data_IF_374577062078
#
_entry.id   IF_374577062078
#
_cell.length_a   1.000
_cell.length_b   1.000
_cell.length_c   1.000
_cell.angle_alpha   90.00
_cell.angle_beta   90.00
_cell.angle_gamma   90.00
#
_symmetry.space_group_name_H-M   'P 1'
#
loop_
_entity.id
_entity.type
_entity.pdbx_description
1 polymer ?
#
# COMPACT_ATOMS: atom_id res chain seq x y z
N UNK A 1 -21.11 10.54 1.85
CA UNK A 1 -21.74 9.35 0.59
C UNK A 1 -22.77 10.11 -0.02
N UNK A 2 -23.33 11.27 0.33
CA UNK A 2 -24.52 11.72 -0.57
C UNK A 2 -23.65 12.45 -2.57
N UNK A 3 -22.57 13.11 -2.85
CA UNK A 3 -22.23 13.25 -3.48
C UNK A 3 -21.71 12.17 -4.81
N UNK A 4 -21.11 11.10 -4.66
CA UNK A 4 -21.12 9.73 -4.84
C UNK A 4 -22.50 8.93 -5.24
N UNK A 5 -23.33 9.01 -4.62
CA UNK A 5 -24.90 8.56 -5.28
C UNK A 5 -25.39 9.45 -6.38
N UNK A 6 -25.38 10.95 -6.15
CA UNK A 6 -25.88 12.03 -6.94
C UNK A 6 -24.68 11.82 -8.86
N UNK A 7 -23.37 11.78 -8.30
CA UNK A 7 -22.63 10.90 -9.48
C UNK A 7 -22.87 9.80 -10.15
N UNK A 8 -23.34 8.76 -9.35
CA UNK A 8 -23.88 7.46 -10.00
C UNK A 8 -25.10 7.69 -11.18
N UNK A 9 -26.19 8.82 -10.15
CA UNK A 9 -27.46 9.06 -10.97
C UNK A 9 -27.74 9.40 -12.42
N UNK A 10 -26.77 10.64 -12.13
CA UNK A 10 -26.77 11.63 -13.44
C UNK A 10 -26.85 11.72 -14.43
N UNK A 11 -26.85 10.11 -14.84
CA UNK A 11 -26.93 9.82 -16.51
C UNK A 11 -28.41 9.82 -16.45
N UNK A 12 -29.70 9.42 -15.29
CA UNK A 12 -30.74 9.26 -15.59
C UNK A 12 -31.86 10.16 -15.05
N UNK A 13 -31.06 10.62 -14.30
CA UNK A 13 -32.05 12.35 -13.61
C UNK A 13 -31.18 13.63 -13.69
N UNK A 14 -31.98 14.65 -14.15
CA UNK A 14 -31.15 15.87 -13.93
C UNK A 14 -30.61 16.59 -12.33
N UNK A 15 -29.17 16.54 -12.76
CA UNK A 15 -28.50 17.45 -11.39
C UNK A 15 -29.31 17.70 -10.24
N UNK A 16 -29.81 18.93 -10.99
CA UNK A 16 -31.10 19.91 -10.43
C UNK A 16 -31.71 18.90 -9.34
N UNK A 17 -32.36 18.25 -9.62
CA UNK A 17 -33.41 17.69 -9.29
C UNK A 17 -32.52 16.15 -8.03
N UNK A 18 -31.34 15.92 -8.73
CA UNK A 18 -30.57 15.18 -7.71
C UNK A 18 -30.07 15.00 -6.41
N UNK A 19 -29.64 16.86 -6.50
CA UNK A 19 -29.09 17.64 -5.64
C UNK A 19 -30.34 18.24 -4.14
N UNK A 20 -31.58 18.48 -4.65
CA UNK A 20 -32.61 18.78 -4.18
C UNK A 20 -32.99 17.67 -2.72
N UNK A 21 -33.10 16.63 -3.40
CA UNK A 21 -33.81 15.36 -2.45
C UNK A 21 -32.32 15.16 -1.19
N UNK A 22 -31.44 14.99 -1.35
CA UNK A 22 -30.38 14.49 -0.48
C UNK A 22 -29.84 16.64 0.24
N UNK A 23 -30.33 17.45 0.10
CA UNK A 23 -30.27 18.74 0.69
C UNK A 23 -28.78 18.85 0.01
N UNK A 24 -28.36 19.08 -0.97
CA UNK A 24 -27.09 19.48 -1.13
C UNK A 24 -26.59 20.46 -2.34
N UNK A 25 -25.60 21.11 -2.25
CA UNK A 25 -25.81 22.54 -3.50
C UNK A 25 -24.78 21.82 -4.67
N UNK A 26 -25.49 22.46 -5.50
CA UNK A 26 -25.35 22.19 -6.69
C UNK A 26 -23.64 22.53 -6.88
N UNK A 27 -23.43 23.89 -6.96
CA UNK A 27 -21.96 24.35 -6.43
C UNK A 27 -21.05 23.39 -5.92
N UNK A 28 -21.59 22.63 -4.48
CA UNK A 28 -20.81 21.73 -4.12
C UNK A 28 -20.61 20.50 -4.45
N UNK A 29 -21.33 19.77 -5.47
CA UNK A 29 -21.51 18.43 -6.11
C UNK A 29 -20.60 18.80 -7.12
N UNK A 30 -20.90 20.17 -8.00
CA UNK A 30 -19.37 20.44 -9.38
C UNK A 30 -17.95 20.39 -8.52
N UNK A 31 -18.11 21.32 -7.57
CA UNK A 31 -16.62 21.40 -6.85
C UNK A 31 -15.94 19.90 -6.42
N UNK A 32 -16.67 18.88 -5.56
CA UNK A 32 -16.80 18.04 -5.37
C UNK A 32 -16.77 16.99 -6.84
N UNK A 33 -17.02 16.86 -7.97
CA UNK A 33 -16.52 16.85 -9.11
C UNK A 33 -15.21 16.89 -9.50
N UNK A 34 -15.04 18.44 -9.57
CA UNK A 34 -13.68 18.88 -9.79
C UNK A 34 -12.53 18.52 -8.99
N UNK A 35 -12.82 17.84 -8.16
CA UNK A 35 -11.37 17.76 -6.77
C UNK A 35 -10.34 16.70 -7.52
N UNK A 36 -9.22 17.65 -7.55
CA UNK A 36 -8.20 16.14 -7.99
C UNK A 36 -8.13 15.27 -6.40
N UNK A 37 -8.04 14.44 -6.71
CA UNK A 37 -7.36 12.81 -6.01
C UNK A 37 -6.89 13.64 -4.81
N UNK A 38 -6.76 13.41 -3.57
CA UNK A 38 -6.18 13.85 -2.36
C UNK A 38 -4.91 13.18 -2.38
N UNK A 39 -3.81 13.58 -2.23
CA UNK A 39 -2.49 12.94 -1.67
C UNK A 39 -2.13 11.83 -1.52
N UNK A 40 -3.47 11.10 -0.77
CA UNK A 40 -2.99 9.79 -0.32
C UNK A 40 -4.14 8.80 -1.26
N UNK A 41 -4.92 9.17 -2.14
CA UNK A 41 -5.38 8.03 -3.05
C UNK A 41 -3.92 8.41 -4.45
N UNK A 42 -3.37 9.23 -4.80
CA UNK A 42 -2.14 9.13 -5.30
C UNK A 42 -0.83 8.28 -5.26
N UNK A 43 -0.54 8.64 -3.23
CA UNK A 43 0.06 7.79 -2.78
C UNK A 43 -0.23 6.32 -2.69
N UNK A 44 -1.88 5.92 -2.58
CA UNK A 44 -1.77 4.21 -2.47
C UNK A 44 -1.61 3.61 -4.13
N UNK A 45 -2.19 4.25 -4.96
CA UNK A 45 -2.09 4.11 -6.63
C UNK A 45 -0.46 4.10 -6.86
N UNK A 46 0.55 4.92 -6.44
CA UNK A 46 2.33 4.44 -6.43
C UNK A 46 2.58 3.25 -5.81
N UNK A 47 2.05 3.35 -4.40
CA UNK A 47 1.98 1.96 -3.93
C UNK A 47 1.63 0.55 -4.24
N UNK A 48 0.62 0.87 -4.91
CA UNK A 48 -0.43 -0.99 -5.73
C UNK A 48 0.93 -0.69 -7.10
N UNK A 49 1.29 0.36 -7.96
CA UNK A 49 1.73 0.19 -9.38
C UNK A 49 3.39 -0.54 -8.38
N UNK A 50 3.95 0.27 -7.74
CA UNK A 50 5.21 -0.76 -7.08
C UNK A 50 5.03 -1.79 -6.93
N UNK A 51 4.40 -2.16 -5.80
CA UNK A 51 3.76 -3.51 -5.61
C UNK A 51 3.89 -4.84 -6.84
N UNK A 52 3.15 -4.30 -7.66
CA UNK A 52 2.80 -4.95 -8.75
C UNK A 52 4.20 -5.01 -9.83
N UNK A 53 5.03 -3.96 -9.73
CA UNK A 53 6.52 -3.91 -10.90
C UNK A 53 7.06 -4.71 -10.17
N UNK A 54 7.06 -4.75 -8.53
CA UNK A 54 8.62 -5.65 -8.15
C UNK A 54 7.84 -7.00 -8.12
N UNK A 55 6.38 -7.54 -7.61
CA UNK A 55 6.34 -8.62 -7.87
C UNK A 55 6.03 -9.71 -9.83
N UNK A 56 6.46 -8.29 -10.44
CA UNK A 56 6.54 -9.12 -11.91
C UNK A 56 7.89 -9.01 -12.21
N UNK A 57 9.10 -7.83 -11.51
CA UNK A 57 10.08 -7.76 -11.69
C UNK A 57 10.86 -9.45 -11.37
N UNK A 58 9.98 -9.90 -10.33
CA UNK A 58 10.87 -11.13 -9.17
C UNK A 58 10.14 -12.61 -10.09
N UNK A 59 9.73 -12.48 -11.55
CA UNK A 59 9.23 -13.30 -12.55
C UNK A 59 7.94 -14.10 -11.34
N UNK A 60 7.02 -13.23 -10.59
CA UNK A 60 6.12 -14.48 -9.86
C UNK A 60 6.33 -14.77 -8.38
N UNK A 61 7.87 -14.64 -8.10
CA UNK A 61 8.68 -15.65 -7.14
C UNK A 61 8.87 -14.45 -6.14
N UNK A 62 8.32 -14.55 -4.72
CA UNK A 62 8.23 -14.04 -3.57
C UNK A 62 8.56 -15.21 -2.62
N UNK A 63 9.70 -14.83 -1.93
CA UNK A 63 9.92 -15.55 -0.43
C UNK A 63 11.07 -16.72 -0.59
N UNK A 64 10.68 -17.55 0.86
CA UNK A 64 11.58 -18.85 0.10
C UNK A 64 10.64 -19.68 -0.20
N UNK A 65 9.86 -19.41 -1.07
CA UNK A 65 8.51 -20.10 -2.20
C UNK A 65 9.66 -20.21 -3.57
N UNK A 66 11.20 -19.61 -3.59
CA UNK A 66 12.19 -20.14 -5.14
C UNK A 66 12.14 -21.34 -5.58
N UNK A 67 11.64 -22.50 -4.43
CA UNK A 67 11.97 -23.61 -4.56
C UNK A 67 10.24 -24.46 -5.00
N UNK A 68 9.47 -23.53 -4.83
CA UNK A 68 8.01 -23.98 -5.43
C UNK A 68 7.12 -23.55 -6.50
N UNK A 69 7.55 -23.11 -7.66
CA UNK A 69 7.05 -22.65 -8.72
C UNK A 69 6.52 -21.06 -8.85
N UNK A 70 5.67 -20.39 -10.35
CA UNK A 70 4.75 -19.60 -9.95
C UNK A 70 4.13 -19.41 -8.96
N UNK A 71 3.87 -18.38 -8.59
CA UNK A 71 2.50 -17.55 -7.14
C UNK A 71 1.29 -17.03 -8.74
N UNK A 72 0.31 -17.94 -8.53
CA UNK A 72 -0.86 -17.74 -9.38
C UNK A 72 -1.14 -16.53 -8.82
N UNK A 73 -1.74 -16.33 -7.06
CA UNK A 73 -2.03 -15.01 -6.80
C UNK A 73 -0.94 -14.10 -6.03
N UNK A 74 -1.11 -12.69 -6.05
CA UNK A 74 -0.43 -12.01 -5.65
C UNK A 74 0.01 -11.26 -3.76
N UNK A 75 0.03 -12.29 -3.37
CA UNK A 75 0.51 -12.27 -2.08
C UNK A 75 1.45 -10.98 -1.70
N UNK A 76 0.82 -10.07 -0.16
CA UNK A 76 1.79 -8.98 0.41
C UNK A 76 1.85 -9.44 1.49
N UNK A 77 3.43 -9.71 1.87
CA UNK A 77 3.33 -9.74 3.41
C UNK A 77 4.28 -8.62 3.85
N UNK A 78 3.28 -8.52 4.96
CA UNK A 78 4.08 -7.00 5.49
C UNK A 78 3.50 -7.86 7.45
N UNK A 79 4.44 -6.52 8.23
CA UNK A 79 4.26 -7.05 9.54
C UNK A 79 2.72 -6.10 9.99
N UNK A 80 2.03 -6.14 11.37
CA UNK A 80 1.15 -6.26 11.84
C UNK A 80 1.26 -4.61 12.61
N UNK A 81 1.74 -3.65 11.44
CA UNK A 81 1.78 -2.68 11.89
C UNK A 81 -0.11 -1.85 11.89
N UNK A 82 -0.47 -0.82 12.39
CA UNK A 82 -1.65 -0.35 12.00
C UNK A 82 -2.14 -0.21 10.83
N UNK A 83 -1.13 0.78 9.90
CA UNK A 83 -1.07 0.92 8.75
C UNK A 83 -1.39 -0.10 7.83
N UNK A 84 -0.55 -1.15 7.86
CA UNK A 84 -1.05 -2.84 7.53
C UNK A 84 -2.45 -3.28 7.95
N UNK A 85 -2.71 -3.51 8.87
CA UNK A 85 -3.94 -3.75 9.25
C UNK A 85 -4.84 -2.90 9.67
N UNK A 86 -5.00 -1.79 9.02
CA UNK A 86 -6.21 -0.65 8.72
C UNK A 86 -7.25 -1.36 7.73
N UNK A 87 -7.88 -0.49 8.13
CA UNK A 87 -9.45 -1.02 6.96
C UNK A 87 -9.70 -0.47 5.27
N UNK A 88 -8.99 0.48 5.44
CA UNK A 88 -8.49 1.34 4.38
C UNK A 88 -7.57 0.68 3.04
N UNK A 89 -6.27 0.25 3.87
CA UNK A 89 -5.31 -0.66 3.20
C UNK A 89 -5.70 -1.97 3.03
N UNK A 90 -6.13 -2.48 3.60
CA UNK A 90 -6.90 -3.99 3.03
C UNK A 90 -8.05 -4.02 1.99
N UNK A 91 -8.52 -3.14 1.95
CA UNK A 91 -9.93 -3.04 1.02
C UNK A 91 -8.40 -2.39 0.07
N UNK A 92 -7.86 -1.28 -0.38
CA UNK A 92 -7.26 -0.72 -1.44
C UNK A 92 -6.34 -2.30 -2.28
N UNK A 93 -6.20 -3.42 -0.97
CA UNK A 93 -5.18 -4.25 -1.32
C UNK A 93 -6.01 -5.36 -2.07
N UNK A 94 -7.26 -5.67 -1.27
CA UNK A 94 -8.62 -6.51 -2.10
C UNK A 94 -9.33 -5.84 -3.32
N UNK A 95 -9.51 -4.94 -3.78
CA UNK A 95 -10.15 -4.22 -4.92
C UNK A 95 -8.86 -4.25 -5.96
N UNK A 96 -7.23 -4.61 -5.46
CA UNK A 96 -6.60 -4.77 -6.59
C UNK A 96 -5.95 -6.35 -6.88
N UNK A 97 -6.85 -6.88 -5.72
CA UNK A 97 -6.41 -8.60 -5.91
C UNK A 97 -5.03 -9.23 -5.51
N UNK A 98 -4.85 -8.27 -4.76
CA UNK A 98 -3.92 -8.91 -3.84
C UNK A 98 -4.05 -9.17 -2.29
N UNK A 99 -3.68 -10.07 -2.34
CA UNK A 99 -4.05 -10.87 -0.66
C UNK A 99 -3.16 -10.30 -0.04
N UNK A 100 -2.93 -9.88 1.45
CA UNK A 100 -2.66 -9.54 2.60
C UNK A 100 -3.35 -10.35 3.59
N UNK A 101 -2.50 -11.75 3.63
CA UNK A 101 -2.93 -12.66 4.66
C UNK A 101 -2.45 -12.17 6.04
N UNK A 102 -2.94 -12.01 7.23
CA UNK A 102 -2.58 -11.64 8.28
C UNK A 102 -2.72 -12.72 9.23
N UNK A 103 -2.23 -13.34 10.14
CA UNK A 103 -2.15 -14.35 10.77
C UNK A 103 -2.24 -13.91 12.22
N UNK A 104 -2.74 -14.51 13.03
CA UNK A 104 -3.05 -14.40 14.82
C UNK A 104 -1.65 -13.10 15.13
N UNK A 105 -1.86 -11.90 15.45
CA UNK A 105 -1.47 -11.02 16.29
C UNK A 105 -0.03 -11.70 17.19
N UNK A 106 1.10 -11.63 17.21
CA UNK A 106 2.08 -12.68 17.42
C UNK A 106 2.87 -13.92 16.64
N UNK A 107 2.18 -13.85 15.80
CA UNK A 107 3.09 -14.80 14.94
C UNK A 107 3.98 -14.23 13.89
N UNK A 108 4.97 -14.45 14.13
CA UNK A 108 6.75 -14.25 12.94
C UNK A 108 6.35 -14.78 12.19
N UNK A 109 5.69 -15.94 11.72
CA UNK A 109 6.09 -16.55 9.94
C UNK A 109 5.37 -15.70 8.95
N UNK A 110 4.84 -15.01 9.31
CA UNK A 110 4.02 -14.24 8.06
C UNK A 110 5.08 -13.21 7.29
N UNK A 111 6.42 -12.62 7.70
CA UNK A 111 7.52 -11.73 7.71
C UNK A 111 9.22 -12.18 8.06
N UNK A 112 9.36 -13.38 8.70
CA UNK A 112 10.31 -14.06 9.08
C UNK A 112 11.75 -13.44 7.59
N UNK A 113 11.29 -13.32 6.43
CA UNK A 113 12.76 -12.64 5.79
C UNK A 113 12.99 -11.66 6.13
N UNK A 114 12.41 -10.71 6.06
CA UNK A 114 12.28 -9.03 6.36
C UNK A 114 12.94 -9.04 7.97
N UNK A 115 12.53 -9.57 8.72
CA UNK A 115 12.65 -9.97 10.25
C UNK A 115 14.16 -10.28 10.45
N UNK A 116 14.70 -10.95 9.90
CA UNK A 116 15.27 -11.63 9.43
C UNK A 116 16.80 -10.41 8.80
N UNK A 117 16.20 -10.24 7.98
CA UNK A 117 17.15 -8.94 7.12
C UNK A 117 17.15 -7.62 8.46
N UNK A 118 16.34 -7.43 8.75
CA UNK A 118 16.88 -6.04 9.29
C UNK A 118 16.92 -6.60 11.01
N UNK A 119 16.90 -7.94 11.72
CA UNK A 119 17.47 -7.99 12.64
C UNK A 119 19.59 -7.62 12.19
N UNK A 120 19.66 -8.98 11.14
CA UNK A 120 21.41 -8.80 10.23
C UNK A 120 21.83 -7.60 10.20
N UNK A 121 20.93 -6.36 9.63
CA UNK A 121 21.54 -5.05 9.24
C UNK A 121 21.54 -4.24 11.00
N UNK A 122 20.40 -4.73 11.72
CA UNK A 122 20.66 -3.74 13.07
C UNK A 122 21.91 -4.10 13.81
N UNK A 123 22.25 -5.47 13.82
CA UNK A 123 23.51 -6.43 14.99
C UNK A 123 24.89 -6.24 14.09
N UNK A 124 24.68 -6.44 12.42
CA UNK A 124 25.78 -6.64 12.18
C UNK A 124 26.59 -5.24 11.09
N UNK A 125 26.03 -4.83 10.89
CA UNK A 125 25.76 -3.73 9.85
C UNK A 125 25.99 -2.12 10.49
N UNK A 126 25.10 -2.19 11.30
CA UNK A 126 24.94 -1.05 12.27
C UNK A 126 25.37 -0.29 13.15
N UNK A 127 25.57 -1.85 14.19
CA UNK A 127 25.33 -1.59 15.47
C UNK A 127 26.95 -1.08 15.88
N UNK A 128 27.71 -1.44 15.16
CA UNK A 128 29.36 -0.40 15.45
C UNK A 128 29.87 0.67 14.60
N UNK A 129 28.44 1.03 14.11
CA UNK A 129 28.69 2.52 13.10
C UNK A 129 28.19 3.35 13.35
N UNK A 130 29.05 4.59 13.81
CA UNK A 130 28.49 5.88 14.26
C UNK A 130 27.90 7.09 13.30
N UNK A 131 26.66 6.91 12.86
CA UNK A 131 26.18 8.21 12.00
C UNK A 131 25.96 9.27 12.56
N UNK A 132 26.79 10.15 11.65
CA UNK A 132 26.70 11.70 12.33
C UNK A 132 25.67 12.53 11.57
N UNK A 133 25.31 12.23 10.67
CA UNK A 133 24.24 12.51 9.17
C UNK A 133 22.95 12.00 9.24
N UNK A 134 22.22 11.99 8.65
CA UNK A 134 21.03 11.70 7.71
C UNK A 134 21.43 11.11 6.53
N UNK A 135 21.97 11.71 6.19
CA UNK A 135 22.95 11.12 4.59
C UNK A 135 23.93 10.39 4.94
N UNK A 136 24.57 10.42 5.54
CA UNK A 136 25.48 8.78 6.17
C UNK A 136 24.77 8.06 6.28
N UNK A 137 23.93 7.95 7.05
CA UNK A 137 22.87 6.62 7.29
C UNK A 137 22.45 6.25 6.70
N UNK A 138 21.60 7.25 5.29
CA UNK A 138 21.08 6.89 3.94
C UNK A 138 22.05 6.32 3.50
N UNK A 139 22.81 6.71 2.81
CA UNK A 139 24.57 5.81 2.25
C UNK A 139 24.83 4.86 2.72
N UNK A 140 25.02 4.49 3.71
CA UNK A 140 24.88 3.24 4.70
C UNK A 140 23.99 2.12 4.22
N UNK A 141 22.76 2.75 4.52
CA UNK A 141 21.51 1.79 3.97
C UNK A 141 21.08 1.41 2.61
N UNK A 142 21.92 2.21 2.10
CA UNK A 142 21.88 1.88 0.48
C UNK A 142 23.09 0.85 -0.03
N UNK A 143 24.25 0.73 0.43
CA UNK A 143 24.95 0.32 0.74
C UNK A 143 25.07 -1.47 1.05
N UNK A 144 24.32 -1.62 1.79
CA UNK A 144 23.88 -2.96 2.58
C UNK A 144 22.63 -3.45 1.90
N UNK A 145 21.65 -2.64 1.23
CA UNK A 145 20.90 -3.06 0.38
C UNK A 145 21.78 -3.87 -1.19
N UNK A 146 22.73 -2.99 -1.06
CA UNK A 146 23.08 -3.43 -2.96
C UNK A 146 24.35 -4.99 -2.41
N UNK A 147 24.86 -4.88 -1.40
CA UNK A 147 25.71 -5.95 -1.07
C UNK A 147 24.59 -6.65 -0.59
N UNK A 148 23.65 -7.01 -0.62
CA UNK A 148 22.68 -8.19 -0.41
C UNK A 148 22.17 -9.03 -1.77
#
# INVERSE_FOLDING_TARGET
MRFAFIAKQRHIWPVSCLCEAPEVSRSGFHAWLSRPPGTRVIHDAKLVAAIRTSFKASDRTCGVRWRRGKADTLLHHSDQGSQYTSEQFQRLLADNGITCPMSRAGNVRDNPAMESFFSTQKTERTASKVCRTRNEARAHGFDDIERF
#
